data_IF_712713261611
#
_entry.id   IF_712713261611
#
_cell.length_a   1.000
_cell.length_b   1.000
_cell.length_c   1.000
_cell.angle_alpha   90.00
_cell.angle_beta   90.00
_cell.angle_gamma   90.00
#
_symmetry.space_group_name_H-M   'P 1'
#
loop_
_entity.id
_entity.type
_entity.pdbx_description
1 polymer ?
#
# COMPACT_ATOMS: atom_id res chain seq x y z
N UNK A 1 -17.17 -16.02 1.25
CA UNK A 1 -16.05 -14.90 2.23
C UNK A 1 -14.40 -15.05 0.66
N UNK A 2 -14.74 -15.85 -0.05
CA UNK A 2 -13.31 -16.13 -1.06
C UNK A 2 -13.28 -14.90 -2.11
N UNK A 3 -14.63 -13.97 -2.29
CA UNK A 3 -14.72 -12.82 -3.52
C UNK A 3 -13.84 -11.55 -3.23
N UNK A 4 -13.41 -11.47 -2.22
CA UNK A 4 -12.52 -10.08 -1.85
C UNK A 4 -11.21 -10.03 -2.27
N UNK A 5 -10.69 -11.53 -3.03
CA UNK A 5 -9.08 -11.49 -3.75
C UNK A 5 -9.66 -11.97 -4.89
N UNK A 6 -8.68 -11.32 -5.87
CA UNK A 6 -7.88 -11.68 -7.47
C UNK A 6 -6.96 -12.55 -7.80
N UNK A 7 -7.21 -13.92 -7.79
CA UNK A 7 -6.07 -14.48 -7.93
C UNK A 7 -5.31 -14.22 -9.26
N UNK A 8 -4.09 -13.71 -9.00
CA UNK A 8 -3.04 -13.27 -10.09
C UNK A 8 -1.99 -14.25 -9.30
N UNK A 9 -1.35 -15.53 -10.41
CA UNK A 9 -0.45 -16.70 -10.09
C UNK A 9 0.94 -15.42 -9.81
N UNK A 10 1.83 -15.88 -8.83
CA UNK A 10 2.90 -15.45 -8.19
C UNK A 10 2.52 -13.79 -7.37
N UNK A 11 1.65 -13.10 -7.93
CA UNK A 11 1.29 -12.30 -6.44
C UNK A 11 0.50 -12.58 -5.63
N UNK A 12 0.57 -12.19 -4.16
CA UNK A 12 0.20 -11.91 -3.11
C UNK A 12 -0.48 -11.35 -2.89
N UNK A 13 -1.87 -11.41 -1.77
CA UNK A 13 -2.26 -10.25 -1.64
C UNK A 13 -3.37 -9.14 -2.34
N UNK A 14 -3.29 -9.93 -3.30
CA UNK A 14 -3.69 -9.32 -4.51
C UNK A 14 -5.48 -8.95 -4.58
N UNK A 15 -5.94 -7.82 -4.57
CA UNK A 15 -7.54 -7.05 -4.27
C UNK A 15 -7.90 -5.99 -4.92
N UNK A 16 -8.88 -6.00 -5.00
CA UNK A 16 -9.31 -4.66 -5.66
C UNK A 16 -9.67 -3.61 -3.96
N UNK A 17 -9.24 -2.67 -3.97
CA UNK A 17 -9.32 -1.47 -2.77
C UNK A 17 -10.68 -0.95 -3.04
N UNK A 18 -11.48 -0.69 -3.62
CA UNK A 18 -12.91 0.37 -3.88
C UNK A 18 -14.04 -1.03 -3.67
N UNK A 19 -14.87 -0.37 -3.18
CA UNK A 19 -16.43 -0.80 -3.00
C UNK A 19 -16.36 -0.25 -1.17
N UNK A 20 -15.72 0.79 -1.11
CA UNK A 20 -15.44 0.98 0.53
C UNK A 20 -15.21 2.56 0.38
N UNK A 21 -16.38 3.16 1.19
CA UNK A 21 -16.70 4.44 1.39
C UNK A 21 -16.84 4.79 -0.57
N UNK A 22 -16.99 6.30 -0.54
CA UNK A 22 -16.98 6.41 -2.34
C UNK A 22 -16.17 6.05 -3.27
N UNK A 23 -14.97 5.16 -2.51
CA UNK A 23 -14.29 4.34 -3.63
C UNK A 23 -14.46 3.35 -4.53
N UNK A 24 -14.72 3.91 -5.84
CA UNK A 24 -15.23 2.87 -7.16
C UNK A 24 -14.47 1.83 -6.85
N UNK A 25 -15.17 0.23 -7.75
CA UNK A 25 -14.33 -0.62 -7.97
C UNK A 25 -13.55 -0.78 -8.89
N UNK A 26 -12.29 -1.53 -9.52
CA UNK A 26 -11.65 -1.94 -10.82
C UNK A 26 -10.62 -0.12 -11.04
N UNK A 27 -10.57 0.57 -9.71
CA UNK A 27 -9.56 1.23 -10.38
C UNK A 27 -8.52 1.49 -9.45
N UNK A 28 -8.36 0.88 -8.00
CA UNK A 28 -7.46 1.33 -7.43
C UNK A 28 -7.36 -0.46 -6.50
N UNK A 29 -6.32 -1.04 -6.76
CA UNK A 29 -5.88 -2.25 -6.52
C UNK A 29 -4.66 -2.22 -5.20
N UNK A 30 -5.03 -3.11 -4.61
CA UNK A 30 -3.93 -3.21 -3.82
C UNK A 30 -3.36 -4.52 -4.15
N UNK A 31 -1.78 -4.59 -3.34
CA UNK A 31 -1.25 -6.12 -3.57
C UNK A 31 0.30 -6.26 -2.96
N UNK A 32 0.78 -7.43 -2.56
CA UNK A 32 2.56 -7.90 -2.61
C UNK A 32 3.40 -7.53 -4.00
N UNK A 33 4.52 -7.30 -3.93
CA UNK A 33 5.25 -7.01 -4.82
C UNK A 33 5.23 -8.11 -6.19
N UNK A 34 5.88 -8.10 -7.55
CA UNK A 34 5.37 -8.49 -8.46
C UNK A 34 7.02 -9.63 -8.64
N UNK A 35 8.10 -9.67 -7.70
CA UNK A 35 9.18 -10.38 -8.06
C UNK A 35 8.67 -11.74 -8.61
N UNK A 36 7.71 -12.55 -7.71
CA UNK A 36 7.16 -13.76 -7.97
C UNK A 36 6.70 -13.79 -9.17
N UNK A 37 6.04 -12.86 -9.71
CA UNK A 37 4.96 -12.75 -10.89
C UNK A 37 5.03 -13.58 -12.04
N UNK A 38 4.29 -14.64 -12.15
CA UNK A 38 4.24 -15.80 -13.53
C UNK A 38 3.45 -15.14 -14.95
N UNK A 39 4.05 -15.30 -15.99
CA UNK A 39 3.76 -15.55 -17.24
C UNK A 39 1.94 -15.06 -17.42
N UNK A 40 1.19 -16.15 -16.75
CA UNK A 40 -0.37 -16.39 -16.46
C UNK A 40 -0.55 -15.23 -15.62
N UNK A 41 -0.09 -15.17 -14.23
CA UNK A 41 -0.33 -13.85 -13.41
C UNK A 41 -0.03 -12.41 -14.40
N UNK A 42 0.67 -12.27 -14.93
CA UNK A 42 0.94 -11.17 -16.31
C UNK A 42 -0.30 -10.85 -17.31
N UNK A 43 -0.97 -12.58 -17.51
CA UNK A 43 -1.58 -12.17 -18.29
C UNK A 43 -3.21 -11.61 -18.05
N UNK A 44 -3.51 -11.73 -16.73
CA UNK A 44 -4.75 -11.42 -15.64
C UNK A 44 -4.36 -10.10 -15.53
N UNK A 45 -3.27 -9.71 -14.95
CA UNK A 45 -3.05 -8.34 -14.91
C UNK A 45 -3.58 -7.57 -16.04
N UNK A 46 -2.78 -7.93 -17.04
CA UNK A 46 -2.82 -7.32 -18.33
C UNK A 46 -4.77 -6.97 -18.53
N UNK A 47 -5.47 -7.58 -18.16
CA UNK A 47 -7.04 -7.61 -18.10
C UNK A 47 -7.46 -6.69 -17.76
N UNK A 48 -6.86 -6.16 -16.05
CA UNK A 48 -7.54 -5.24 -15.29
C UNK A 48 -7.05 -3.81 -15.60
N UNK A 49 -6.50 -3.89 -16.78
CA UNK A 49 -6.17 -2.40 -17.72
C UNK A 49 -4.99 -1.78 -16.68
N UNK A 50 -4.30 -2.01 -15.97
CA UNK A 50 -3.35 -1.31 -15.32
C UNK A 50 -2.78 0.05 -15.59
N UNK A 51 -2.41 1.00 -15.47
CA UNK A 51 -1.94 2.48 -16.35
C UNK A 51 -0.35 2.49 -14.97
N UNK A 52 -0.81 2.45 -14.06
CA UNK A 52 0.23 2.51 -12.84
C UNK A 52 0.58 1.47 -11.67
N UNK A 53 1.68 1.24 -11.76
CA UNK A 53 2.27 0.65 -10.01
C UNK A 53 2.71 1.21 -9.30
N UNK A 54 2.52 1.40 -8.46
CA UNK A 54 3.41 2.71 -7.42
C UNK A 54 3.72 1.24 -6.09
N UNK A 55 4.85 1.44 -6.52
CA UNK A 55 5.73 0.39 -5.41
C UNK A 55 6.66 1.36 -4.26
N UNK A 56 5.82 0.99 -3.12
CA UNK A 56 6.46 1.30 -1.60
C UNK A 56 7.67 0.95 -1.17
N UNK A 57 8.43 0.17 -1.42
CA UNK A 57 9.76 -0.56 -1.34
C UNK A 57 10.78 0.39 -1.55
N UNK A 58 11.92 -0.09 -0.87
CA UNK A 58 13.37 0.72 -0.95
C UNK A 58 13.78 0.47 -2.18
N UNK A 59 14.79 0.86 -2.23
CA UNK A 59 15.79 0.80 -3.53
C UNK A 59 16.17 -0.49 -3.14
N UNK A 60 16.84 -0.51 -2.67
CA UNK A 60 17.51 -1.89 -1.42
C UNK A 60 16.75 -3.00 -1.57
N UNK A 61 15.41 -3.23 -1.48
CA UNK A 61 14.75 -3.94 -1.66
C UNK A 61 14.10 -4.52 -2.98
N UNK A 62 14.08 -3.59 -3.87
CA UNK A 62 14.20 -3.74 -5.19
C UNK A 62 15.52 -3.84 -6.01
N UNK A 63 16.52 -4.03 -5.72
CA UNK A 63 17.74 -4.53 -6.15
C UNK A 63 17.92 -5.68 -5.65
N UNK A 64 17.00 -6.47 -4.60
CA UNK A 64 17.26 -8.23 -4.34
C UNK A 64 16.07 -8.65 -4.47
N UNK A 65 14.96 -8.22 -5.07
CA UNK A 65 13.92 -8.42 -5.80
C UNK A 65 13.21 -7.64 -6.89
N UNK A 66 13.61 -7.06 -7.81
CA UNK A 66 13.01 -6.87 -8.68
C UNK A 66 11.90 -7.16 -9.59
N UNK A 67 10.66 -6.85 -9.67
CA UNK A 67 10.05 -6.86 -10.32
C UNK A 67 9.43 -7.68 -11.57
N UNK A 68 9.00 -8.90 -12.05
CA UNK A 68 8.89 -9.13 -13.24
C UNK A 68 8.04 -8.25 -13.76
N UNK A 69 8.29 -7.72 -14.84
CA UNK A 69 7.00 -7.02 -16.29
C UNK A 69 6.54 -7.28 -17.12
N UNK A 70 7.08 -9.03 -17.27
CA UNK A 70 7.07 -9.29 -18.82
C UNK A 70 6.35 -8.20 -19.71
N UNK A 71 5.24 -8.24 -20.90
CA UNK A 71 4.82 -7.04 -21.40
C UNK A 71 3.70 -6.08 -21.28
N UNK A 72 3.78 -6.14 -19.84
CA UNK A 72 2.49 -5.30 -19.51
C UNK A 72 3.16 -3.54 -19.39
N UNK A 73 2.18 -3.16 -20.12
CA UNK A 73 2.43 -1.34 -20.54
C UNK A 73 1.75 -0.86 -19.05
N UNK A 74 2.47 -0.37 -18.43
CA UNK A 74 2.66 0.57 -17.24
C UNK A 74 3.66 1.43 -16.79
N UNK A 75 3.31 2.35 -16.67
CA UNK A 75 4.28 3.31 -15.55
C UNK A 75 4.66 2.22 -14.16
N UNK A 76 5.64 2.68 -13.48
CA UNK A 76 5.83 2.04 -12.42
C UNK A 76 6.75 3.23 -11.47
N UNK A 77 6.16 3.95 -10.43
CA UNK A 77 6.64 4.74 -9.68
C UNK A 77 7.57 4.51 -8.40
N UNK A 78 8.67 4.37 -8.28
CA UNK A 78 9.04 3.97 -6.53
C UNK A 78 8.99 5.38 -5.87
N UNK A 79 8.03 5.01 -4.70
CA UNK A 79 7.75 5.97 -3.70
C UNK A 79 7.84 5.16 -2.10
N UNK A 80 9.40 4.89 -1.58
CA UNK A 80 9.48 4.44 -0.49
C UNK A 80 8.88 4.90 0.72
N UNK A 81 8.40 4.08 0.98
CA UNK A 81 7.47 4.60 2.70
C UNK A 81 8.11 4.70 4.11
N UNK A 82 9.32 4.08 3.97
CA UNK A 82 10.26 4.10 5.13
C UNK A 82 11.55 4.75 4.72
N UNK A 83 12.32 5.28 5.54
CA UNK A 83 13.24 5.66 4.74
C UNK A 83 14.47 4.27 4.95
N UNK A 84 15.63 5.05 4.06
CA UNK A 84 16.89 3.91 4.26
C UNK A 84 17.03 2.93 5.47
N UNK A 85 17.52 2.02 5.26
CA UNK A 85 18.12 0.99 6.10
C UNK A 85 18.56 1.49 7.16
N UNK A 86 18.28 1.62 8.29
CA UNK A 86 18.85 2.05 10.19
C UNK A 86 20.67 2.03 9.90
N UNK A 87 21.00 1.25 9.37
CA UNK A 87 22.54 1.33 8.85
C UNK A 87 23.04 2.41 8.34
N UNK A 88 22.13 3.48 7.27
CA UNK A 88 22.40 4.94 6.40
C UNK A 88 21.15 5.57 6.75
N UNK A 89 21.05 5.69 7.98
CA UNK A 89 20.00 6.90 8.38
C UNK A 89 20.14 7.08 10.47
N UNK A 90 19.82 8.58 10.46
CA UNK A 90 20.01 8.79 11.66
C UNK A 90 18.86 8.51 13.10
N UNK A 91 17.71 7.47 12.31
CA UNK A 91 16.43 7.37 12.74
C UNK A 91 16.76 5.51 12.55
N UNK A 92 16.98 4.58 13.94
CA UNK A 92 16.64 3.14 13.94
C UNK A 92 15.56 2.84 13.60
N UNK A 93 15.11 1.92 12.99
CA UNK A 93 13.55 1.40 12.80
C UNK A 93 12.73 0.83 14.50
N UNK A 94 11.98 1.18 14.50
CA UNK A 94 11.42 0.52 15.91
C UNK A 94 11.29 -1.42 15.37
N UNK A 95 12.11 -1.89 16.49
CA UNK A 95 11.89 -3.66 16.21
C UNK A 95 10.01 -3.80 16.69
N UNK A 96 9.33 -3.43 17.65
CA UNK A 96 8.37 -3.46 18.15
C UNK A 96 7.07 -3.10 16.66
N UNK A 97 6.27 -3.85 16.47
CA UNK A 97 4.93 -3.93 15.48
C UNK A 97 4.60 -2.84 16.00
N UNK A 98 4.03 -2.92 16.93
CA UNK A 98 3.22 -1.80 17.68
C UNK A 98 3.99 -0.07 17.21
N UNK A 99 5.10 -0.11 18.01
CA UNK A 99 5.86 0.84 17.52
C UNK A 99 6.16 1.36 15.72
N UNK A 100 5.98 0.59 15.22
CA UNK A 100 6.45 0.34 13.73
C UNK A 100 5.37 1.45 13.28
N UNK A 101 4.23 1.00 13.40
CA UNK A 101 3.09 1.99 12.67
C UNK A 101 2.88 3.11 12.93
N UNK A 102 2.87 4.27 14.12
CA UNK A 102 3.12 5.37 14.14
C UNK A 102 4.55 5.69 13.27
N UNK A 103 5.49 5.13 13.30
CA UNK A 103 6.71 5.70 12.70
C UNK A 103 6.30 5.32 11.25
N UNK A 104 5.77 4.50 10.82
CA UNK A 104 5.89 4.43 9.30
C UNK A 104 4.84 5.96 8.40
N UNK A 105 3.51 6.13 9.90
CA UNK A 105 2.61 7.56 9.14
C UNK A 105 3.95 8.86 9.92
N UNK A 106 4.77 8.59 10.43
CA UNK A 106 5.99 9.68 10.58
C UNK A 106 6.70 9.83 9.54
N UNK A 107 7.26 9.30 8.91
CA UNK A 107 7.96 9.10 7.45
C UNK A 107 7.60 8.62 5.97
N UNK A 108 6.11 7.97 5.84
CA UNK A 108 5.46 8.29 4.79
C UNK A 108 5.25 9.43 3.95
N UNK A 109 4.86 10.35 4.54
CA UNK A 109 4.16 11.51 4.33
C UNK A 109 3.97 12.19 2.29
N UNK A 110 5.99 12.39 2.14
CA UNK A 110 6.16 12.47 0.90
C UNK A 110 5.70 11.43 0.12
N UNK A 111 6.20 10.73 0.31
CA UNK A 111 5.77 9.13 -0.89
C UNK A 111 4.26 9.68 -0.71
N UNK A 112 3.70 9.39 0.59
CA UNK A 112 1.59 9.57 0.10
C UNK A 112 1.22 10.90 -0.68
N UNK A 113 1.89 12.14 -0.40
CA UNK A 113 1.79 12.82 -1.11
C UNK A 113 2.23 13.04 -2.36
N UNK A 114 3.12 12.39 -3.12
CA UNK A 114 3.21 11.92 -4.41
C UNK A 114 2.61 10.83 -4.90
N UNK A 115 1.62 9.36 -4.42
CA UNK A 115 0.82 8.73 -4.77
C UNK A 115 -0.68 9.29 -4.91
N UNK A 116 -0.73 10.60 -4.34
CA UNK A 116 -1.98 11.58 -4.53
C UNK A 116 -1.87 12.44 -5.36
N UNK A 117 -0.63 13.09 -6.07
CA UNK A 117 -0.48 13.64 -6.70
C UNK A 117 -0.71 12.76 -8.29
N UNK A 118 0.24 11.51 -8.03
CA UNK A 118 0.04 10.60 -9.35
C UNK A 118 -1.54 10.21 -9.70
N UNK A 119 -2.21 9.80 -8.68
CA UNK A 119 -3.92 8.91 -8.24
C UNK A 119 -4.79 10.89 -9.73
N UNK A 120 -3.91 11.59 -8.97
CA UNK A 120 -4.83 13.40 -9.21
C UNK A 120 -5.12 13.41 -11.14
N UNK A 121 -3.29 12.43 -11.70
CA UNK A 121 -3.59 12.33 -13.16
C UNK A 121 -4.46 11.74 -14.09
N UNK A 122 -5.62 12.54 -14.77
CA UNK A 122 -6.64 11.16 -15.48
C UNK A 122 -6.00 10.19 -16.00
N UNK A 123 -4.70 9.74 -16.54
CA UNK A 123 -4.30 8.83 -17.28
C UNK A 123 -3.64 7.83 -16.12
N UNK A 124 -3.96 8.12 -14.81
CA UNK A 124 -2.82 7.19 -13.69
C UNK A 124 -4.11 5.98 -13.65
N UNK A 125 -4.91 5.53 -13.79
CA UNK A 125 -6.11 4.63 -13.63
C UNK A 125 -6.38 3.71 -14.77
N UNK A 126 -6.34 2.23 -14.33
CA UNK A 126 -6.09 1.37 -13.46
C UNK A 126 -4.76 2.02 -12.53
N UNK A 127 -4.90 1.99 -11.03
CA UNK A 127 -3.52 1.88 -10.39
C UNK A 127 -3.36 0.70 -9.56
N UNK A 128 -2.15 -0.57 -9.06
CA UNK A 128 -2.50 -1.08 -7.71
C UNK A 128 -0.99 0.02 -7.18
N UNK A 129 -1.13 -0.05 -5.64
CA UNK A 129 -0.09 0.05 -4.69
C UNK A 129 0.36 -1.26 -4.34
N UNK A 130 1.51 -1.38 -4.37
CA UNK A 130 2.11 -2.20 -3.33
C UNK A 130 3.67 -2.14 -2.56
N UNK A 131 3.45 -3.00 -1.40
CA UNK A 131 5.06 -3.30 -0.84
C UNK A 131 5.30 -4.63 -1.38
N UNK A 132 6.23 -5.21 -0.17
CA UNK A 132 6.58 -6.51 -0.33
C UNK A 132 5.94 -7.69 0.15
N UNK A 133 4.95 -7.15 1.09
CA UNK A 133 3.68 -8.52 0.64
C UNK A 133 2.36 -7.82 0.86
N UNK A 134 2.24 -6.30 0.52
CA UNK A 134 1.30 -5.79 0.57
C UNK A 134 0.44 -5.36 1.95
N UNK A 135 0.96 -5.44 3.10
CA UNK A 135 0.18 -5.73 3.91
C UNK A 135 0.42 -4.13 5.34
N UNK A 136 1.54 -4.00 5.24
CA UNK A 136 1.87 -2.93 6.05
C UNK A 136 1.36 -1.42 5.47
N UNK A 137 2.82 -1.30 4.71
CA UNK A 137 2.91 -0.13 3.99
C UNK A 137 1.89 -0.08 2.80
N UNK A 138 1.44 -0.95 2.50
CA UNK A 138 0.30 -0.62 1.15
C UNK A 138 -0.87 -0.36 2.34
N UNK A 139 -1.19 -0.78 3.46
CA UNK A 139 -2.07 -1.02 4.04
C UNK A 139 -2.58 0.90 5.01
N UNK A 140 -1.69 1.26 5.67
CA UNK A 140 -1.16 2.96 5.43
C UNK A 140 -1.62 3.60 4.22
N UNK A 141 -1.14 3.26 3.23
CA UNK A 141 -1.58 3.65 2.00
C UNK A 141 -2.92 3.98 1.62
N UNK A 142 -3.28 2.59 1.38
CA UNK A 142 -5.04 2.37 1.21
C UNK A 142 -5.77 2.80 2.02
N UNK A 143 -5.22 2.86 3.85
CA UNK A 143 -6.52 3.45 4.63
C UNK A 143 -6.17 5.05 4.40
N UNK A 144 -5.26 6.00 3.61
CA UNK A 144 -5.36 7.25 3.55
C UNK A 144 -5.85 7.27 2.79
N UNK A 145 -6.13 6.62 1.55
CA UNK A 145 -7.04 6.74 -0.24
C UNK A 145 -8.08 6.51 0.80
N UNK A 146 -8.69 5.25 1.53
CA UNK A 146 -10.19 4.75 1.51
C UNK A 146 -10.69 6.12 2.59
N UNK A 147 -9.90 7.11 3.31
CA UNK A 147 -10.36 7.74 4.49
C UNK A 147 -10.71 9.19 3.55
N UNK A 148 -9.75 9.24 2.30
CA UNK A 148 -9.93 10.46 1.54
C UNK A 148 -11.55 10.48 0.54
N UNK A 149 -11.69 9.16 0.44
CA UNK A 149 -13.03 8.96 0.08
C UNK A 149 -14.08 8.78 0.96
N UNK A 150 -14.32 9.05 2.16
CA UNK A 150 -15.35 8.78 3.23
C UNK A 150 -15.22 7.33 3.99
N UNK A 151 -14.89 6.83 3.54
CA UNK A 151 -14.78 5.62 4.47
C UNK A 151 -14.72 5.84 5.52
N UNK A 152 -15.57 5.16 6.23
CA UNK A 152 -15.20 4.69 8.03
C UNK A 152 -14.26 4.25 8.59
N UNK A 153 -13.44 4.29 9.36
CA UNK A 153 -12.60 3.41 10.44
C UNK A 153 -13.10 1.44 10.24
N UNK A 154 -14.42 1.30 10.26
CA UNK A 154 -14.23 0.47 10.61
C UNK A 154 -14.41 -0.34 9.31
N UNK A 155 -14.66 0.07 7.90
CA UNK A 155 -14.88 -0.36 6.76
C UNK A 155 -13.13 -0.49 6.45
N UNK A 156 -12.33 0.60 7.09
CA UNK A 156 -10.91 0.79 6.53
C UNK A 156 -10.27 -0.52 7.52
N UNK A 157 -10.32 -0.62 8.32
CA UNK A 157 -9.62 -1.66 9.32
C UNK A 157 -10.29 -2.82 8.88
N UNK A 158 -11.71 -3.00 8.32
CA UNK A 158 -12.29 -4.82 8.14
C UNK A 158 -11.22 -4.87 6.41
N UNK A 159 -10.82 -3.68 6.01
CA UNK A 159 -10.06 -4.21 4.00
C UNK A 159 -8.78 -4.44 4.71
N UNK A 160 -7.87 -3.93 6.08
CA UNK A 160 -6.52 -3.82 6.50
C UNK A 160 -6.83 -5.46 6.93
N UNK A 161 -7.53 -5.59 7.96
CA UNK A 161 -7.23 -6.51 8.47
C UNK A 161 -7.46 -8.25 7.27
N UNK A 162 -7.87 -7.94 6.05
CA UNK A 162 -8.38 -9.47 5.29
C UNK A 162 -6.74 -9.42 4.44
N UNK A 163 -5.42 -8.92 4.50
CA UNK A 163 -4.18 -8.49 4.63
C UNK A 163 -3.77 -10.17 5.75
N UNK A 164 -4.47 -10.73 6.48
CA UNK A 164 -4.08 -12.03 7.43
C UNK A 164 -4.56 -13.09 6.56
N UNK A 165 -5.70 -12.97 6.06
CA UNK A 165 -6.45 -14.41 4.89
C UNK A 165 -5.40 -14.54 3.71
N UNK A 166 -5.30 -13.02 2.88
CA UNK A 166 -4.14 -13.36 1.75
C UNK A 166 -3.09 -13.50 1.63
N UNK A 167 -2.18 -13.54 2.92
CA UNK A 167 -1.11 -13.73 3.63
C UNK A 167 -0.69 -15.68 3.96
N UNK A 168 -2.02 -15.67 4.46
CA UNK A 168 -2.29 -17.12 4.90
C UNK A 168 -1.80 -16.88 6.46
N UNK A 169 -1.81 -15.88 7.13
CA UNK A 169 -1.14 -15.65 8.70
C UNK A 169 -2.34 -15.30 9.68
N UNK A 170 -3.71 -15.71 9.00
CA UNK A 170 -4.89 -15.93 9.84
C UNK A 170 -5.12 -17.87 10.65
N UNK A 171 -3.59 -18.25 10.20
CA UNK A 171 -3.51 -20.09 10.68
C UNK A 171 -2.33 -19.61 11.80
N UNK A 172 -1.68 -18.33 12.14
CA UNK A 172 -0.44 -17.85 12.87
C UNK A 172 0.61 -17.52 12.20
N UNK A 173 1.87 -17.17 12.89
CA UNK A 173 2.86 -16.59 12.33
C UNK A 173 3.33 -17.81 11.07
N UNK A 174 4.03 -16.46 9.52
CA UNK A 174 4.75 -17.31 8.72
C UNK A 174 6.31 -16.98 8.67
N UNK A 175 7.30 -17.98 8.91
CA UNK A 175 8.52 -17.81 8.42
C UNK A 175 8.57 -17.19 6.86
N UNK A 176 10.01 -16.02 6.85
CA UNK A 176 10.39 -15.85 5.72
C UNK A 176 11.62 -15.08 5.64
N UNK A 177 12.14 -15.29 4.44
CA UNK A 177 13.72 -14.38 4.56
C UNK A 177 13.59 -12.94 3.87
N UNK A 178 14.15 -12.20 4.65
CA UNK A 178 14.44 -10.57 4.57
C UNK A 178 14.99 -10.52 3.13
N UNK A 179 15.63 -9.34 2.87
CA UNK A 179 15.95 -8.35 1.88
C UNK A 179 17.49 -8.90 2.46
N UNK A 180 17.82 -8.72 3.77
CA UNK A 180 19.35 -9.34 3.92
C UNK A 180 19.74 -10.19 4.19
N UNK A 181 18.90 -11.42 3.60
CA UNK A 181 18.64 -12.51 3.68
C UNK A 181 18.35 -13.36 5.46
N UNK A 182 18.11 -12.97 6.23
CA UNK A 182 17.87 -12.98 7.50
C UNK A 182 16.77 -13.60 7.76
N UNK A 183 16.29 -14.75 8.22
CA UNK A 183 15.27 -15.12 8.75
C UNK A 183 13.89 -14.26 9.41
N UNK A 184 13.07 -14.21 9.33
CA UNK A 184 12.32 -13.38 10.01
C UNK A 184 11.05 -14.24 10.04
N UNK A 185 9.95 -13.56 10.46
CA UNK A 185 8.71 -13.72 11.13
C UNK A 185 7.58 -12.82 10.93
N UNK A 186 6.82 -12.72 9.33
CA UNK A 186 5.31 -12.18 9.21
C UNK A 186 4.73 -12.84 10.34
N UNK A 187 3.89 -11.63 11.21
CA UNK A 187 3.25 -11.70 11.95
C UNK A 187 1.48 -10.99 11.39
N UNK A 188 0.63 -11.72 12.06
CA UNK A 188 -0.38 -11.13 11.48
C UNK A 188 -1.16 -9.67 12.36
N UNK A 189 -1.66 -9.28 11.47
CA UNK A 189 -1.78 -7.52 11.58
C UNK A 189 -3.14 -7.61 12.48
N UNK A 190 -3.09 -6.47 13.65
CA UNK A 190 -4.94 -6.30 14.29
C UNK A 190 -5.16 -4.87 13.83
N UNK A 191 -6.42 -4.36 14.67
CA UNK A 191 -6.76 -3.24 14.42
C UNK A 191 -6.11 -2.12 15.02
N UNK A 192 -5.48 -2.75 15.94
CA UNK A 192 -5.15 -1.50 17.10
C UNK A 192 -3.46 -0.52 16.27
N UNK A 193 -2.89 -1.56 15.73
CA UNK A 193 -1.97 -0.99 14.45
C UNK A 193 -2.08 -0.21 13.09
N UNK A 194 -3.23 -0.34 12.72
CA UNK A 194 -3.54 0.87 11.98
C UNK A 194 -4.16 1.71 11.79
N UNK A 195 -4.90 1.95 13.20
CA UNK A 195 -5.26 3.06 14.06
C UNK A 195 -4.28 3.92 15.08
N UNK A 196 -3.11 2.86 15.01
CA UNK A 196 -2.28 3.92 15.82
C UNK A 196 -1.52 4.64 14.97
N UNK A 197 -1.89 4.12 13.91
CA UNK A 197 -0.97 5.21 12.41
C UNK A 197 -1.99 6.28 12.58
N UNK A 198 -3.20 6.13 12.06
CA UNK A 198 -4.39 6.75 11.74
C UNK A 198 -4.32 8.08 12.75
N UNK A 199 -4.57 7.54 13.63
CA UNK A 199 -4.21 8.66 15.43
C UNK A 199 -3.14 9.33 15.40
N UNK A 200 -1.62 8.87 15.07
CA UNK A 200 -0.77 9.83 15.36
C UNK A 200 -0.80 10.55 13.92
N UNK A 201 -1.71 10.43 12.68
CA UNK A 201 -1.58 11.91 11.92
C UNK A 201 -2.90 12.61 12.22
N UNK A 202 -3.97 12.18 12.58
CA UNK A 202 -5.12 13.16 13.31
C UNK A 202 -4.32 13.94 14.58
N UNK A 203 -3.51 13.34 15.25
CA UNK A 203 -3.15 14.06 16.46
C UNK A 203 -1.84 14.96 15.87
N UNK A 204 -0.98 15.37 15.02
CA UNK A 204 -0.41 15.86 14.42
C UNK A 204 -0.83 17.01 13.58
N UNK A 205 -1.67 16.57 12.64
CA UNK A 205 -1.95 17.40 11.29
C UNK A 205 -3.43 17.61 10.95
N UNK A 206 -4.35 17.00 12.43
CA UNK A 206 -5.81 17.12 12.33
C UNK A 206 -6.73 16.14 11.62
N UNK A 207 -6.54 16.25 10.23
CA UNK A 207 -7.07 15.68 9.23
C UNK A 207 -5.99 14.91 8.22
N UNK A 208 -6.32 13.99 7.13
CA UNK A 208 -5.86 13.37 6.43
C UNK A 208 -5.29 14.44 5.06
N UNK A 209 -6.08 15.50 4.83
CA UNK A 209 -5.77 16.63 4.18
C UNK A 209 -4.99 17.15 4.18
N UNK A 210 -5.21 17.74 5.86
CA UNK A 210 -3.74 18.28 6.29
C UNK A 210 -2.39 18.11 6.73
N UNK A 211 -2.67 16.68 6.65
CA UNK A 211 -1.00 15.81 6.84
C UNK A 211 -0.44 15.52 4.99
N UNK A 212 -1.37 15.26 4.34
CA UNK A 212 -0.85 15.71 2.40
C UNK A 212 -0.74 16.51 2.21
N UNK A 213 -1.07 17.49 2.70
CA UNK A 213 -0.94 19.13 2.46
C UNK A 213 0.48 19.58 3.19
N UNK A 214 0.34 18.97 4.04
CA UNK A 214 1.78 19.20 4.79
C UNK A 214 2.69 18.62 4.22
N UNK A 215 3.09 18.00 3.31
CA UNK A 215 3.66 16.80 2.94
C UNK A 215 3.99 17.12 1.46
N UNK A 216 3.19 18.47 0.95
CA UNK A 216 3.07 19.00 -0.29
C UNK A 216 1.97 18.41 -1.11
N UNK A 217 1.29 17.45 -0.78
CA UNK A 217 -0.40 17.51 -2.07
C UNK A 217 -0.74 19.05 -1.81
N UNK A 218 -1.39 19.61 -3.04
CA UNK A 218 -2.04 20.44 -3.29
C UNK A 218 -3.09 20.36 -2.92
N UNK A 219 -4.56 20.63 -2.50
CA UNK A 219 -5.82 20.74 -2.40
C UNK A 219 -6.34 20.58 -3.68
N UNK A 220 -6.02 20.98 -5.01
CA UNK A 220 -6.78 20.68 -6.18
C UNK A 220 -5.99 19.22 -6.06
N UNK A 221 -4.73 18.63 -6.05
CA UNK A 221 -4.64 17.01 -5.90
C UNK A 221 -5.36 16.53 -5.25
N UNK A 222 -5.78 16.42 -4.54
CA UNK A 222 -6.29 15.89 -3.23
C UNK A 222 -7.89 15.88 -3.79
N UNK A 223 -9.02 16.66 -4.57
CA UNK A 223 -10.32 16.93 -5.03
C UNK A 223 -9.90 16.53 -6.38
N UNK A 224 -9.05 16.12 -6.84
CA UNK A 224 -8.73 15.47 -8.32
C UNK A 224 -8.78 14.19 -7.51
N UNK A 225 -8.06 13.22 -6.73
CA UNK A 225 -7.68 12.17 -6.41
C UNK A 225 -9.27 11.82 -5.90
N UNK A 226 -10.42 12.15 -5.34
CA UNK A 226 -11.85 12.16 -5.02
C UNK A 226 -12.42 12.22 -6.10
N UNK A 227 -12.43 13.19 -7.33
CA UNK A 227 -12.98 12.67 -8.02
C UNK A 227 -12.47 11.64 -8.84
N UNK A 228 -11.58 11.30 -9.16
CA UNK A 228 -11.17 10.49 -10.34
C UNK A 228 -11.17 9.00 -9.39
N UNK A 229 -11.34 8.71 -8.27
CA UNK A 229 -11.68 6.86 -7.78
C UNK A 229 -12.94 7.30 -7.13
N UNK A 230 -13.62 8.24 -6.95
CA UNK A 230 -15.37 7.64 -6.34
C UNK A 230 -16.16 7.44 -7.62
N UNK A 231 -17.28 6.77 -7.64
CA UNK A 231 -17.85 6.50 -8.44
C UNK A 231 -19.40 7.00 -8.28
#
# INVERSE_FOLDING_TARGET
MTDAFIDIPGVRNFRDAGGIGALRRGVLYRSGSFHTLTEEGARRLKSLGLRTVIDLRSEFELDVWPDQRYDLDHETLGLPTLPPHPEDGDRPWPEDQAALYPFMASTAGPSLAAVVRRLAAPQSLAAVVHCAVGKDRTGLTIAVLQSLLGASEAEITADFLLSNIGLGLDKGPTPYVDETGTERLSRPVDAELLVSSLAWIHDRHGTIPGYLHHHGATEAEVDAVRANLAG
#
